data_IF_719488043746
#
_entry.id   IF_719488043746
#
_cell.length_a   1.000
_cell.length_b   1.000
_cell.length_c   1.000
_cell.angle_alpha   90.00
_cell.angle_beta   90.00
_cell.angle_gamma   90.00
#
_symmetry.space_group_name_H-M   'P 1'
#
loop_
_entity.id
_entity.type
_entity.pdbx_description
1 polymer ?
#
# COMPACT_ATOMS: atom_id res chain seq x y z
N UNK A 1 15.07 -5.92 7.90
CA UNK A 1 15.47 -4.34 6.70
C UNK A 1 16.21 -4.55 6.01
N UNK A 2 17.15 -5.85 5.76
CA UNK A 2 18.42 -5.80 4.41
C UNK A 2 17.14 -6.84 3.70
N UNK A 3 16.57 -7.70 3.77
CA UNK A 3 15.83 -8.70 3.26
C UNK A 3 14.81 -8.35 2.14
N UNK A 4 14.35 -7.09 2.28
CA UNK A 4 13.46 -6.46 0.89
C UNK A 4 14.27 -6.21 0.04
N UNK A 5 15.44 -6.02 -0.23
CA UNK A 5 16.08 -5.49 -1.97
C UNK A 5 16.58 -6.78 -2.68
N UNK A 6 16.21 -7.94 -2.26
CA UNK A 6 17.18 -9.56 -2.82
C UNK A 6 15.88 -9.86 -3.70
N UNK A 7 14.74 -9.90 -4.10
CA UNK A 7 13.83 -10.90 -4.27
C UNK A 7 12.83 -10.36 -5.67
N UNK A 8 13.37 -8.95 -5.99
CA UNK A 8 12.67 -8.12 -7.14
C UNK A 8 12.90 -8.44 -8.35
N UNK A 9 13.46 -9.79 -8.74
CA UNK A 9 14.10 -9.55 -10.04
C UNK A 9 14.60 -10.95 -10.76
N UNK A 10 13.38 -10.94 -11.12
CA UNK A 10 13.68 -12.53 -11.86
C UNK A 10 13.45 -12.18 -13.26
N UNK A 11 13.87 -12.77 -14.09
CA UNK A 11 14.41 -12.54 -16.04
C UNK A 11 12.81 -12.31 -16.74
N UNK A 12 12.47 -11.27 -17.63
CA UNK A 12 11.51 -11.02 -18.27
C UNK A 12 11.70 -12.09 -19.59
N UNK A 13 11.15 -12.87 -20.39
CA UNK A 13 10.63 -14.09 -21.65
C UNK A 13 10.10 -13.11 -22.35
N UNK A 14 10.74 -12.32 -23.38
CA UNK A 14 10.71 -11.18 -24.58
C UNK A 14 10.03 -11.49 -25.98
N UNK A 15 8.38 -11.41 -25.71
CA UNK A 15 7.65 -11.17 -26.75
C UNK A 15 8.56 -11.04 -27.64
N UNK A 16 8.48 -12.12 -28.78
CA UNK A 16 9.31 -11.41 -30.07
C UNK A 16 8.63 -11.27 -31.19
N UNK A 17 8.04 -9.90 -31.37
CA UNK A 17 7.72 -9.12 -32.33
C UNK A 17 8.44 -9.10 -33.45
N UNK A 18 8.36 -10.00 -34.77
CA UNK A 18 9.27 -10.13 -35.55
C UNK A 18 8.96 -8.63 -36.70
N UNK A 19 10.16 -7.63 -35.73
CA UNK A 19 10.40 -6.78 -36.77
C UNK A 19 12.07 -7.12 -36.87
N UNK A 20 12.49 -6.52 -38.42
CA UNK A 20 13.54 -6.65 -38.68
C UNK A 20 14.98 -6.35 -37.69
N UNK A 21 15.32 -7.06 -36.98
CA UNK A 21 16.07 -6.48 -35.50
C UNK A 21 17.08 -5.76 -36.19
N UNK A 22 17.29 -4.06 -35.81
CA UNK A 22 17.99 -3.55 -35.85
C UNK A 22 19.23 -4.33 -35.31
N UNK A 23 20.62 -3.64 -35.74
CA UNK A 23 21.70 -4.21 -35.52
C UNK A 23 21.89 -3.48 -33.71
N UNK A 24 21.46 -2.45 -33.52
CA UNK A 24 21.40 -1.77 -32.18
C UNK A 24 20.69 -2.21 -31.05
N UNK A 25 19.17 -3.32 -31.74
CA UNK A 25 19.02 -4.22 -30.62
C UNK A 25 18.80 -5.52 -30.47
N UNK A 26 19.78 -6.26 -31.59
CA UNK A 26 20.44 -7.51 -30.70
C UNK A 26 21.35 -7.34 -30.29
N UNK A 27 21.75 -6.21 -30.12
CA UNK A 27 23.12 -5.69 -29.34
C UNK A 27 22.61 -5.39 -27.97
N UNK A 28 21.66 -4.13 -28.00
CA UNK A 28 21.50 -4.09 -26.43
C UNK A 28 20.45 -5.33 -26.17
N UNK A 29 19.80 -5.78 -26.86
CA UNK A 29 19.65 -7.46 -25.88
C UNK A 29 20.49 -8.35 -25.57
N UNK A 30 21.61 -8.64 -26.14
CA UNK A 30 22.81 -9.22 -25.90
C UNK A 30 23.29 -8.98 -24.79
N UNK A 31 23.92 -7.92 -24.80
CA UNK A 31 24.02 -6.81 -23.39
C UNK A 31 23.54 -7.15 -22.55
N UNK A 32 22.21 -6.99 -22.04
CA UNK A 32 21.20 -7.01 -21.11
C UNK A 32 21.00 -8.72 -20.68
N UNK A 33 21.62 -9.84 -21.48
CA UNK A 33 20.94 -10.90 -21.32
C UNK A 33 22.40 -11.55 -20.47
N UNK A 34 23.84 -10.53 -21.03
CA UNK A 34 24.80 -10.63 -19.86
C UNK A 34 25.28 -10.04 -19.03
N UNK A 35 24.11 -9.09 -18.34
CA UNK A 35 24.00 -8.28 -17.39
C UNK A 35 25.03 -7.00 -17.49
N UNK A 36 25.39 -6.73 -18.55
CA UNK A 36 26.25 -5.44 -18.95
C UNK A 36 24.87 -4.63 -19.08
N UNK A 37 24.31 -4.12 -17.73
CA UNK A 37 23.21 -3.08 -18.02
C UNK A 37 23.69 -1.67 -18.38
N UNK A 38 24.71 -1.30 -18.23
CA UNK A 38 25.64 0.23 -18.41
C UNK A 38 25.93 0.13 -20.14
N UNK A 39 26.22 -1.02 -20.63
CA UNK A 39 26.54 -1.50 -22.04
C UNK A 39 25.35 -1.28 -22.87
N UNK A 40 23.94 -1.85 -22.14
CA UNK A 40 22.78 -1.95 -22.68
C UNK A 40 22.08 -0.64 -22.62
N UNK A 41 22.01 0.31 -21.46
CA UNK A 41 21.87 1.64 -21.94
C UNK A 41 22.34 2.50 -22.78
N UNK A 42 23.89 2.71 -22.71
CA UNK A 42 24.51 3.50 -23.64
C UNK A 42 24.47 3.05 -25.48
N UNK A 43 24.65 1.79 -25.92
CA UNK A 43 23.58 1.64 -27.02
C UNK A 43 22.23 1.99 -27.41
N UNK A 44 21.68 1.36 -26.03
CA UNK A 44 20.29 1.99 -26.61
C UNK A 44 19.85 3.42 -26.44
N UNK A 45 20.50 4.41 -25.81
CA UNK A 45 20.43 5.79 -25.68
C UNK A 45 21.06 6.47 -26.96
N UNK A 46 22.39 5.82 -27.84
CA UNK A 46 22.60 6.36 -29.12
C UNK A 46 22.28 6.09 -30.24
N UNK A 47 21.40 4.61 -30.38
CA UNK A 47 19.88 4.77 -30.94
C UNK A 47 18.99 5.93 -30.94
N UNK A 48 18.73 5.54 -30.02
CA UNK A 48 17.08 6.27 -29.68
C UNK A 48 17.87 8.21 -29.84
N UNK A 49 18.69 8.52 -29.58
CA UNK A 49 19.34 10.12 -30.35
C UNK A 49 19.68 10.03 -31.70
N UNK A 50 19.68 9.31 -32.84
CA UNK A 50 19.67 9.33 -34.01
C UNK A 50 18.38 8.83 -34.44
N UNK A 51 17.83 7.85 -34.17
CA UNK A 51 16.71 7.59 -34.88
C UNK A 51 15.59 7.28 -33.56
N UNK A 52 15.49 8.28 -32.55
CA UNK A 52 14.22 8.60 -32.01
C UNK A 52 12.51 8.62 -32.76
N UNK A 53 12.70 8.60 -33.37
CA UNK A 53 11.26 8.66 -34.72
C UNK A 53 10.76 6.96 -35.27
N UNK A 54 11.68 6.18 -35.33
CA UNK A 54 11.66 4.75 -35.71
C UNK A 54 10.86 4.17 -34.63
N UNK A 55 10.14 2.91 -35.68
CA UNK A 55 9.53 2.26 -34.63
C UNK A 55 9.55 1.02 -33.41
N UNK A 56 11.66 1.27 -33.98
CA UNK A 56 12.08 0.55 -33.05
C UNK A 56 12.24 0.91 -31.87
N UNK A 57 12.12 2.29 -31.77
CA UNK A 57 12.09 2.70 -30.51
C UNK A 57 11.28 2.53 -29.12
N UNK A 58 9.91 2.00 -29.91
CA UNK A 58 8.81 1.46 -29.29
C UNK A 58 9.35 0.18 -27.98
N UNK A 59 10.13 -0.27 -29.18
CA UNK A 59 10.60 -1.62 -28.25
C UNK A 59 11.85 -1.59 -27.85
N UNK A 60 12.23 -0.77 -27.88
CA UNK A 60 13.94 -0.62 -26.78
C UNK A 60 13.62 0.62 -25.88
N UNK A 61 12.48 0.98 -25.39
CA UNK A 61 12.50 1.95 -24.32
C UNK A 61 12.05 0.81 -23.07
N UNK A 62 11.18 0.32 -23.30
CA UNK A 62 11.14 -0.66 -22.14
C UNK A 62 12.51 -1.38 -21.78
N UNK A 63 13.48 -1.59 -22.29
CA UNK A 63 14.61 -2.46 -22.43
C UNK A 63 15.62 -1.71 -21.59
N UNK A 64 15.83 -0.35 -22.29
CA UNK A 64 16.57 0.87 -21.55
C UNK A 64 16.14 0.93 -19.84
N UNK A 65 14.24 0.98 -19.77
CA UNK A 65 14.02 1.01 -18.71
C UNK A 65 14.35 0.08 -17.65
N UNK A 66 14.62 -1.34 -18.11
CA UNK A 66 15.12 -2.17 -17.09
C UNK A 66 16.53 -2.53 -16.91
N UNK A 67 17.41 -2.02 -17.72
CA UNK A 67 18.40 -1.98 -17.58
C UNK A 67 18.40 -0.44 -16.36
N UNK A 68 17.70 0.27 -16.47
CA UNK A 68 17.99 1.73 -15.45
C UNK A 68 17.42 1.28 -14.15
N UNK A 69 16.09 0.73 -14.13
CA UNK A 69 15.94 -0.23 -13.12
C UNK A 69 16.92 -1.32 -12.11
N UNK A 70 17.20 -1.77 -13.07
CA UNK A 70 18.86 -2.71 -12.30
C UNK A 70 19.82 -1.96 -11.49
N UNK A 71 20.28 -0.74 -12.73
CA UNK A 71 21.05 0.23 -12.10
C UNK A 71 20.44 1.40 -10.70
N UNK A 72 19.24 0.87 -10.03
CA UNK A 72 18.48 1.98 -9.35
C UNK A 72 18.56 3.71 -9.80
N UNK A 73 18.49 3.77 -11.66
CA UNK A 73 18.38 4.88 -11.68
C UNK A 73 16.58 5.39 -11.78
N UNK A 74 15.96 5.38 -10.91
CA UNK A 74 14.80 5.54 -10.89
C UNK A 74 14.08 6.69 -11.73
N UNK A 75 14.96 7.76 -11.65
CA UNK A 75 14.71 9.30 -11.90
C UNK A 75 14.41 9.17 -13.45
N UNK A 76 15.23 8.37 -14.18
CA UNK A 76 15.33 8.18 -15.86
C UNK A 76 14.21 7.51 -15.95
N UNK A 77 13.84 6.49 -15.47
CA UNK A 77 12.65 5.28 -15.77
C UNK A 77 11.59 6.12 -15.95
N UNK A 78 11.32 7.10 -14.56
CA UNK A 78 10.51 8.48 -14.97
C UNK A 78 9.95 9.38 -15.80
N UNK A 79 11.30 9.41 -16.16
CA UNK A 79 11.47 11.01 -17.19
C UNK A 79 10.92 9.66 -18.76
N UNK A 80 11.57 8.53 -19.25
CA UNK A 80 11.33 7.41 -20.09
C UNK A 80 9.84 7.47 -20.09
N UNK A 81 9.07 6.78 -18.90
CA UNK A 81 7.63 6.30 -19.14
C UNK A 81 7.07 7.41 -19.37
N UNK A 82 6.83 8.98 -19.02
CA UNK A 82 6.51 10.07 -19.11
C UNK A 82 6.25 10.36 -20.92
N UNK A 83 7.60 10.24 -21.35
CA UNK A 83 7.82 10.64 -22.77
C UNK A 83 7.08 9.35 -23.51
N UNK A 84 6.93 8.08 -23.12
CA UNK A 84 6.52 6.75 -23.80
C UNK A 84 5.17 6.62 -23.97
N UNK A 85 4.53 6.93 -22.67
CA UNK A 85 3.16 7.16 -22.51
C UNK A 85 2.49 8.35 -23.22
N UNK A 86 2.95 9.26 -23.40
CA UNK A 86 2.82 10.94 -24.40
C UNK A 86 2.54 10.42 -26.01
N UNK A 87 4.26 9.85 -26.21
CA UNK A 87 3.96 9.27 -27.82
C UNK A 87 3.23 8.09 -28.38
N UNK A 88 3.51 6.62 -27.31
CA UNK A 88 3.00 5.46 -27.64
C UNK A 88 1.62 4.95 -26.86
N UNK A 89 0.83 6.05 -26.50
CA UNK A 89 -0.70 5.96 -25.85
C UNK A 89 -1.43 4.27 -26.37
N UNK A 90 -1.30 3.56 -27.37
CA UNK A 90 -1.57 2.24 -27.42
C UNK A 90 -0.80 1.11 -28.00
N UNK A 91 0.40 1.24 -27.03
CA UNK A 91 1.23 1.03 -27.34
C UNK A 91 0.96 -0.58 -26.67
N UNK A 92 1.47 -1.82 -27.25
CA UNK A 92 1.06 -3.12 -26.45
C UNK A 92 2.46 -2.85 -25.34
N UNK A 93 3.35 -2.61 -25.52
CA UNK A 93 4.44 -2.61 -24.16
C UNK A 93 4.18 -1.44 -23.53
N UNK A 94 3.20 -0.95 -23.20
CA UNK A 94 2.54 0.24 -22.13
C UNK A 94 2.58 -0.36 -21.12
N UNK A 95 1.90 -1.53 -20.36
CA UNK A 95 1.59 -2.35 -19.48
C UNK A 95 2.84 -3.04 -18.66
N UNK A 96 3.82 -3.23 -20.11
CA UNK A 96 5.33 -3.51 -18.95
C UNK A 96 5.52 -2.20 -18.78
N UNK A 97 5.78 -0.89 -19.50
CA UNK A 97 6.27 0.05 -18.72
C UNK A 97 5.36 0.52 -17.68
N UNK A 98 4.52 0.51 -17.19
CA UNK A 98 3.68 0.58 -16.49
C UNK A 98 4.06 -0.17 -15.00
N UNK A 99 4.06 -0.78 -15.47
CA UNK A 99 5.11 -2.34 -14.03
C UNK A 99 6.58 -1.44 -13.59
N UNK A 100 7.48 -1.21 -14.45
CA UNK A 100 8.76 -0.80 -14.47
C UNK A 100 8.00 0.65 -13.64
N UNK A 101 7.54 1.71 -13.82
CA UNK A 101 7.15 2.60 -13.26
C UNK A 101 6.61 2.06 -11.86
N UNK A 102 5.62 1.24 -11.51
CA UNK A 102 5.36 0.56 -10.64
C UNK A 102 7.03 0.54 -9.08
N UNK A 103 7.50 -0.76 -10.29
CA UNK A 103 8.96 -0.65 -9.58
C UNK A 103 9.88 0.81 -8.88
N UNK A 104 9.86 1.91 -9.77
CA UNK A 104 10.36 2.83 -9.35
C UNK A 104 9.94 3.48 -8.69
N UNK A 105 8.67 3.99 -8.86
CA UNK A 105 7.80 4.21 -7.23
C UNK A 105 7.76 3.80 -5.94
N UNK A 106 7.84 2.62 -6.00
CA UNK A 106 7.75 1.69 -4.77
C UNK A 106 9.27 1.96 -4.36
N UNK A 107 10.57 2.07 -5.14
CA UNK A 107 11.50 2.70 -4.95
C UNK A 107 12.02 3.60 -4.46
N UNK A 108 11.04 4.84 -4.69
CA UNK A 108 11.03 6.26 -4.68
C UNK A 108 10.55 6.40 -3.21
N UNK A 109 9.67 5.64 -2.55
CA UNK A 109 8.51 5.17 -1.37
C UNK A 109 7.62 5.77 -1.63
N UNK A 110 6.87 6.03 -3.18
CA UNK A 110 5.86 6.54 -3.40
C UNK A 110 4.85 5.53 -3.75
N UNK A 111 4.54 4.82 -2.33
CA UNK A 111 3.77 3.41 -2.43
C UNK A 111 2.18 3.72 -2.93
N UNK A 112 1.63 4.28 -2.75
CA UNK A 112 0.34 5.24 -3.10
C UNK A 112 0.53 4.82 -5.29
N UNK A 113 1.30 5.42 -5.43
CA UNK A 113 1.45 6.17 -6.86
C UNK A 113 1.97 4.51 -7.78
N UNK A 114 2.86 3.88 -6.47
CA UNK A 114 3.26 2.14 -7.04
C UNK A 114 2.28 1.10 -7.66
N UNK A 115 1.04 1.49 -6.24
CA UNK A 115 0.26 0.61 -6.35
C UNK A 115 -0.73 0.55 -7.73
N UNK A 116 -1.03 2.52 -7.93
CA UNK A 116 -1.78 2.43 -9.22
C UNK A 116 -1.53 2.55 -10.41
N UNK A 117 0.03 2.58 -10.35
CA UNK A 117 0.97 1.93 -11.45
C UNK A 117 0.97 0.07 -11.90
N UNK A 118 1.10 -0.26 -10.86
CA UNK A 118 0.84 -2.05 -10.85
C UNK A 118 -0.39 -2.51 -11.36
N UNK A 119 -1.75 -1.46 -11.05
CA UNK A 119 -2.90 -1.71 -11.48
C UNK A 119 -3.00 -1.25 -13.47
N UNK A 120 -2.49 -0.09 -13.24
CA UNK A 120 -2.65 -0.09 -14.61
C UNK A 120 -2.29 -1.11 -15.62
N UNK A 121 -0.72 -1.65 -14.80
CA UNK A 121 -0.16 -2.62 -15.87
C UNK A 121 -0.77 -3.97 -16.20
N UNK A 122 -0.97 -4.34 -15.03
CA UNK A 122 -2.44 -5.59 -15.02
C UNK A 122 -3.53 -5.49 -16.15
N UNK A 123 -4.13 -3.90 -15.90
CA UNK A 123 -5.37 -3.95 -16.80
C UNK A 123 -5.13 -3.66 -18.14
N UNK A 124 -3.63 -3.58 -18.18
CA UNK A 124 -3.19 -3.88 -19.65
C UNK A 124 -2.75 -5.02 -20.22
N UNK A 125 -2.98 -6.35 -19.85
CA UNK A 125 -2.47 -7.29 -20.09
C UNK A 125 -1.30 -7.64 -20.02
N UNK A 126 -0.30 -8.76 -18.77
CA UNK A 126 1.30 -8.76 -18.37
C UNK A 126 1.16 -10.22 -19.26
N UNK A 127 2.17 -10.71 -18.76
CA UNK A 127 2.69 -11.70 -19.10
C UNK A 127 2.16 -12.82 -17.74
N UNK A 128 2.07 -13.72 -17.56
CA UNK A 128 1.84 -14.60 -16.12
C UNK A 128 3.18 -14.64 -15.36
N UNK A 129 4.20 -14.54 -15.86
CA UNK A 129 5.40 -14.15 -14.65
C UNK A 129 5.52 -12.78 -14.24
N UNK A 130 4.98 -12.00 -14.83
CA UNK A 130 4.69 -10.29 -14.35
C UNK A 130 3.68 -9.89 -13.97
N UNK A 131 2.44 -10.54 -13.76
CA UNK A 131 1.70 -10.91 -13.20
C UNK A 131 1.92 -11.15 -11.47
N UNK A 132 2.69 -12.69 -11.47
CA UNK A 132 3.14 -13.02 -10.24
C UNK A 132 4.06 -11.53 -9.69
N UNK A 133 5.06 -11.74 -10.53
CA UNK A 133 5.83 -10.48 -10.03
C UNK A 133 5.24 -9.01 -9.29
N UNK A 134 3.89 -8.78 -9.73
CA UNK A 134 3.29 -7.64 -9.60
C UNK A 134 2.54 -8.08 -8.55
N UNK A 135 1.91 -8.75 -8.04
CA UNK A 135 1.06 -9.47 -6.68
C UNK A 135 2.25 -9.45 -6.14
N UNK A 136 3.12 -9.87 -6.13
CA UNK A 136 4.01 -10.00 -4.87
C UNK A 136 4.45 -8.78 -4.67
N UNK A 137 4.62 -7.65 -5.59
CA UNK A 137 5.34 -6.57 -5.58
C UNK A 137 4.17 -5.52 -4.54
N UNK A 138 2.99 -5.94 -4.90
CA UNK A 138 1.76 -5.39 -3.91
C UNK A 138 1.27 -5.64 -2.92
N UNK A 139 1.95 -7.13 -2.51
CA UNK A 139 1.76 -7.43 -1.22
C UNK A 139 2.83 -6.76 -0.32
N UNK A 140 4.18 -6.79 -0.63
CA UNK A 140 4.98 -6.45 -0.13
C UNK A 140 5.08 -4.87 0.13
N UNK A 141 4.14 -4.03 -0.77
CA UNK A 141 3.60 -2.55 -0.58
C UNK A 141 2.47 -2.66 0.25
N UNK A 142 1.90 -3.15 0.75
CA UNK A 142 0.48 -3.25 1.49
C UNK A 142 0.93 -3.75 2.32
N UNK A 143 2.02 -4.54 2.74
CA UNK A 143 2.70 -5.23 4.36
C UNK A 143 3.10 -3.65 4.96
N UNK A 144 3.95 -2.72 4.27
CA UNK A 144 4.68 -1.91 4.51
C UNK A 144 3.76 -0.33 4.91
N UNK A 145 2.58 0.02 4.05
CA UNK A 145 1.87 1.09 4.04
C UNK A 145 0.71 0.96 5.46
N UNK A 146 0.47 2.21 5.99
CA UNK A 146 -0.31 2.64 6.60
C UNK A 146 -1.70 2.61 6.34
N UNK A 147 -2.96 2.50 7.62
CA UNK A 147 -4.11 2.36 6.82
C UNK A 147 -4.95 3.24 5.81
N UNK A 148 -4.44 4.72 6.27
CA UNK A 148 -5.26 5.68 5.69
C UNK A 148 -4.63 5.91 4.17
N UNK A 149 -3.09 5.33 4.08
CA UNK A 149 -2.44 5.28 2.40
C UNK A 149 -3.53 4.39 1.87
N UNK A 150 -3.73 2.88 2.56
CA UNK A 150 -4.32 1.92 1.83
C UNK A 150 -5.62 1.99 1.65
N UNK A 151 -6.46 2.59 2.52
CA UNK A 151 -7.69 3.02 2.74
C UNK A 151 -8.28 4.38 1.30
N UNK A 152 -6.94 4.75 0.86
CA UNK A 152 -6.75 6.25 0.31
C UNK A 152 -6.64 5.78 -1.56
N UNK A 153 -6.67 4.08 -1.67
CA UNK A 153 -6.32 3.32 -2.97
C UNK A 153 -7.56 1.84 -3.48
N UNK A 154 -8.46 2.60 -2.08
CA UNK A 154 -9.39 1.33 -2.32
C UNK A 154 -10.20 2.40 -3.41
N UNK A 155 -10.52 1.16 -4.60
CA UNK A 155 -11.67 1.80 -5.59
C UNK A 155 -12.77 0.73 -5.27
N UNK A 156 -14.24 1.35 -5.40
CA UNK A 156 -15.31 0.46 -5.71
C UNK A 156 -15.42 -0.43 -7.01
N UNK A 157 -15.15 0.31 -8.45
CA UNK A 157 -15.22 -0.34 -9.42
C UNK A 157 -14.22 -1.11 -9.70
N UNK A 158 -13.05 -1.55 -9.06
CA UNK A 158 -12.02 -2.75 -9.73
C UNK A 158 -12.26 -3.77 -8.88
N UNK A 159 -12.50 -5.15 -9.14
CA UNK A 159 -12.37 -6.18 -8.45
C UNK A 159 -11.13 -6.99 -9.27
N UNK A 160 -9.98 -6.65 -9.21
CA UNK A 160 -8.95 -7.07 -9.42
C UNK A 160 -8.27 -7.91 -8.70
N UNK A 161 -6.79 -8.68 -9.04
CA UNK A 161 -6.04 -9.18 -7.58
C UNK A 161 -5.25 -7.66 -7.08
N UNK A 162 -5.06 -6.53 -7.75
CA UNK A 162 -4.68 -5.96 -6.49
C UNK A 162 -5.19 -5.21 -5.62
N UNK A 163 -6.61 -4.92 -6.08
CA UNK A 163 -7.77 -4.40 -5.28
C UNK A 163 -7.85 -5.55 -4.41
N UNK A 164 -8.07 -6.77 -4.14
CA UNK A 164 -7.95 -7.97 -3.29
C UNK A 164 -6.64 -7.61 -2.45
N UNK A 165 -5.69 -7.61 -2.96
CA UNK A 165 -4.46 -7.42 -2.08
C UNK A 165 -4.69 -6.59 -1.32
N UNK A 166 -4.99 -5.03 -1.56
CA UNK A 166 -5.07 -3.86 -0.76
C UNK A 166 -6.12 -3.90 0.53
N UNK A 167 -7.09 -4.27 -0.26
CA UNK A 167 -8.45 -4.44 0.79
C UNK A 167 -8.11 -5.40 2.11
N UNK A 168 -7.20 -6.28 1.43
CA UNK A 168 -7.21 -7.44 2.91
C UNK A 168 -5.98 -6.74 3.55
N UNK A 169 -4.68 -6.22 2.94
CA UNK A 169 -4.16 -5.84 4.13
C UNK A 169 -4.46 -4.17 4.55
N UNK A 170 -5.41 -3.47 4.09
CA UNK A 170 -6.53 -3.07 4.92
C UNK A 170 -6.86 -3.08 6.21
N UNK A 171 -7.45 -4.16 6.12
CA UNK A 171 -8.28 -5.20 7.13
C UNK A 171 -7.00 -5.81 8.25
N UNK A 172 -5.69 -6.40 7.73
CA UNK A 172 -4.55 -6.46 8.65
C UNK A 172 -4.10 -5.19 9.33
N UNK A 173 -3.86 -3.75 8.67
CA UNK A 173 -3.77 -2.85 9.50
C UNK A 173 -5.12 -2.35 10.53
N UNK A 174 -6.33 -2.26 10.04
CA UNK A 174 -7.30 -2.13 11.00
C UNK A 174 -7.11 -2.70 12.15
N UNK A 175 -6.95 -3.98 12.46
CA UNK A 175 -6.89 -5.19 13.38
C UNK A 175 -5.35 -4.49 14.21
N UNK A 176 -4.56 -4.46 13.49
CA UNK A 176 -3.21 -3.77 14.33
C UNK A 176 -3.55 -2.63 14.82
N UNK A 177 -4.30 -1.58 14.76
CA UNK A 177 -4.25 -0.30 15.04
C UNK A 177 -5.44 -0.31 16.21
N UNK A 178 -6.40 -1.20 16.10
CA UNK A 178 -7.52 -1.62 16.95
C UNK A 178 -8.97 -0.78 16.47
N UNK A 179 -8.99 -0.68 15.57
CA UNK A 179 -9.99 -0.06 15.10
C UNK A 179 -11.30 -0.98 14.69
N UNK A 180 -11.35 -2.19 15.69
CA UNK A 180 -12.40 -3.13 15.33
C UNK A 180 -13.75 -2.74 14.47
N UNK A 181 -14.33 -1.65 14.94
CA UNK A 181 -15.58 -1.32 14.64
C UNK A 181 -15.32 -1.26 12.62
N UNK A 182 -14.39 -1.15 12.13
CA UNK A 182 -14.18 -0.80 10.90
C UNK A 182 -13.44 -2.17 10.08
N UNK A 183 -13.34 -2.78 11.23
CA UNK A 183 -12.55 -4.50 10.67
C UNK A 183 -13.71 -5.23 10.21
N UNK A 184 -15.35 -5.43 11.03
CA UNK A 184 -16.31 -6.01 10.27
C UNK A 184 -16.77 -5.46 9.26
N UNK A 185 -16.95 -4.25 9.24
CA UNK A 185 -17.45 -3.56 7.91
C UNK A 185 -16.86 -3.91 6.87
N UNK A 186 -15.00 -3.68 7.10
CA UNK A 186 -14.50 -3.91 5.29
C UNK A 186 -14.58 -5.57 5.05
N UNK A 187 -14.75 -6.11 6.26
CA UNK A 187 -14.47 -7.71 5.98
C UNK A 187 -15.74 -8.31 5.38
N UNK A 188 -16.81 -8.07 5.39
CA UNK A 188 -17.85 -7.90 5.29
C UNK A 188 -18.13 -7.31 3.70
N UNK A 189 -17.84 -6.66 3.40
CA UNK A 189 -17.45 -5.91 2.16
C UNK A 189 -16.18 -6.60 1.06
N UNK A 190 -14.82 -7.22 1.97
CA UNK A 190 -13.65 -7.56 1.14
C UNK A 190 -14.78 -9.13 0.42
N UNK A 191 -15.65 -9.72 1.19
CA UNK A 191 -16.15 -11.09 1.22
C UNK A 191 -17.06 -10.97 0.23
N UNK A 192 -17.48 -10.25 0.50
CA UNK A 192 -18.79 -9.72 -1.13
C UNK A 192 -18.09 -9.57 -2.12
N UNK A 193 -16.93 -8.60 -2.28
CA UNK A 193 -16.20 -8.12 -3.47
C UNK A 193 -15.39 -9.43 -3.99
N UNK A 194 -14.95 -10.30 -3.59
CA UNK A 194 -14.11 -11.71 -3.77
C UNK A 194 -14.71 -13.08 -2.92
N UNK A 195 -15.53 -13.58 -3.55
CA UNK A 195 -15.87 -14.44 -2.87
C UNK A 195 -14.94 -15.75 -2.55
N UNK A 196 -14.01 -15.53 -3.63
CA UNK A 196 -13.16 -16.95 -3.92
C UNK A 196 -11.56 -16.33 -3.36
N UNK A 197 -11.78 -15.21 -2.64
CA UNK A 197 -10.63 -15.03 -2.36
C UNK A 197 -9.33 -15.99 -1.71
N UNK A 198 -7.71 -16.28 -2.27
CA UNK A 198 -7.20 -16.93 -1.14
C UNK A 198 -7.09 -16.45 0.50
N UNK A 199 -7.45 -14.99 0.68
CA UNK A 199 -7.08 -14.80 2.28
C UNK A 199 -8.31 -14.85 2.68
N UNK A 200 -9.26 -15.67 1.87
CA UNK A 200 -10.54 -15.49 3.05
C UNK A 200 -10.65 -16.79 4.25
N UNK A 201 -9.51 -17.33 4.44
CA UNK A 201 -8.98 -17.75 5.73
C UNK A 201 -8.87 -16.88 6.51
N UNK A 202 -7.78 -16.02 6.18
CA UNK A 202 -7.08 -15.04 6.90
C UNK A 202 -8.05 -13.94 7.57
N UNK A 203 -8.89 -13.66 6.30
CA UNK A 203 -10.08 -12.91 6.95
C UNK A 203 -10.81 -12.99 8.08
N UNK A 204 -11.40 -14.41 8.05
CA UNK A 204 -12.46 -15.18 9.19
C UNK A 204 -11.72 -14.79 10.64
N UNK A 205 -9.93 -15.24 10.59
CA UNK A 205 -9.43 -15.10 11.51
C UNK A 205 -9.01 -13.97 12.13
N UNK A 206 -8.92 -12.96 10.99
CA UNK A 206 -8.41 -11.35 12.01
C UNK A 206 -10.05 -10.79 11.92
N UNK A 207 -11.27 -11.45 11.62
CA UNK A 207 -12.82 -11.08 12.50
C UNK A 207 -12.85 -11.40 14.04
N UNK A 208 -12.36 -13.16 14.37
CA UNK A 208 -12.30 -13.52 15.39
C UNK A 208 -11.40 -12.86 16.23
N UNK A 209 -10.15 -12.92 16.04
CA UNK A 209 -9.14 -11.89 16.98
C UNK A 209 -9.57 -10.36 17.19
N UNK A 210 -10.38 -9.88 15.91
CA UNK A 210 -10.93 -8.49 16.51
C UNK A 210 -12.01 -8.21 17.45
N UNK A 211 -12.61 -9.32 17.22
CA UNK A 211 -13.94 -9.43 18.07
C UNK A 211 -13.78 -10.09 19.64
N UNK A 212 -12.79 -10.98 20.20
CA UNK A 212 -12.14 -11.19 20.92
C UNK A 212 -11.35 -10.30 21.66
N UNK A 213 -10.47 -9.44 21.03
CA UNK A 213 -9.60 -7.94 21.63
C UNK A 213 -10.75 -7.41 21.83
N UNK A 214 -11.58 -7.07 21.26
CA UNK A 214 -13.05 -5.80 21.24
C UNK A 214 -13.64 -6.14 22.95
N UNK A 215 -13.45 -7.47 22.99
CA UNK A 215 -14.46 -8.14 24.41
C UNK A 215 -13.63 -8.31 25.72
N UNK A 216 -12.11 -8.03 24.91
CA UNK A 216 -11.56 -7.84 25.68
C UNK A 216 -10.55 -6.53 26.14
N UNK A 217 -11.03 -5.45 25.30
CA UNK A 217 -11.14 -3.95 25.99
C UNK A 217 -12.24 -3.36 25.95
N UNK A 218 -12.36 -2.48 27.76
CA UNK A 218 -12.64 -2.26 28.02
C UNK A 218 -12.66 -0.95 28.09
N UNK A 219 -13.62 -0.24 27.45
CA UNK A 219 -13.82 1.38 27.45
C UNK A 219 -14.33 2.28 28.64
N UNK A 220 -13.50 3.05 29.13
CA UNK A 220 -14.14 3.74 30.51
C UNK A 220 -13.50 5.12 30.27
N UNK A 221 -15.03 5.59 30.82
CA UNK A 221 -15.60 7.12 30.40
C UNK A 221 -15.13 7.96 32.09
N UNK A 222 -13.81 8.51 32.02
CA UNK A 222 -13.13 9.09 33.31
C UNK A 222 -14.39 11.15 32.90
N UNK A 223 -15.24 11.42 33.63
CA UNK A 223 -15.95 12.41 34.03
C UNK A 223 -14.97 13.02 35.09
N UNK A 224 -14.24 14.43 34.63
CA UNK A 224 -13.58 15.13 35.63
C UNK A 224 -13.86 16.52 35.49
N UNK A 225 -13.21 17.34 36.07
CA UNK A 225 -13.43 19.02 36.08
C UNK A 225 -11.56 19.34 35.33
N UNK A 226 -11.75 19.13 34.41
CA UNK A 226 -10.49 19.60 33.63
C UNK A 226 -9.72 20.82 33.83
N UNK A 227 -11.05 22.28 32.91
CA UNK A 227 -10.72 23.32 33.44
C UNK A 227 -11.79 24.27 34.56
N UNK A 228 -11.97 25.53 35.08
CA UNK A 228 -12.60 26.16 35.83
C UNK A 228 -11.80 25.88 37.15
N UNK A 229 -12.68 26.44 38.24
CA UNK A 229 -12.01 26.56 39.78
C UNK A 229 -11.20 25.54 40.55
N UNK A 230 -12.15 23.74 39.89
CA UNK A 230 -11.40 22.69 40.36
C UNK A 230 -10.58 22.15 39.34
N UNK A 231 -10.50 22.71 38.27
CA UNK A 231 -9.32 22.54 37.47
C UNK A 231 -8.06 21.45 37.94
N UNK A 232 -7.38 22.23 38.44
CA UNK A 232 -6.24 21.08 38.93
C UNK A 232 -6.57 19.90 39.74
N UNK A 233 -7.71 20.00 40.53
CA UNK A 233 -7.88 18.90 40.86
C UNK A 233 -8.45 17.15 39.83
N UNK A 234 -9.11 18.00 38.78
CA UNK A 234 -9.60 16.87 37.98
C UNK A 234 -8.27 16.48 36.73
N UNK A 235 -7.67 17.08 36.74
CA UNK A 235 -6.37 16.41 35.91
C UNK A 235 -5.70 15.96 37.24
N UNK A 236 -5.17 15.81 38.31
CA UNK A 236 -4.87 15.01 39.34
C UNK A 236 -5.12 13.39 39.34
N UNK A 237 -7.11 13.65 38.84
CA UNK A 237 -7.92 12.41 39.21
C UNK A 237 -7.64 11.72 38.07
N UNK A 238 -7.76 12.57 36.82
CA UNK A 238 -7.43 12.27 35.39
C UNK A 238 -5.76 11.33 35.03
N UNK A 239 -4.95 11.89 35.68
CA UNK A 239 -3.63 11.11 35.75
C UNK A 239 -3.60 9.83 36.73
N UNK A 240 -4.36 9.94 37.94
CA UNK A 240 -4.17 8.87 38.73
C UNK A 240 -4.85 8.05 38.28
N UNK A 241 -6.35 7.87 37.63
CA UNK A 241 -6.82 7.04 36.63
C UNK A 241 -6.44 6.38 35.87
N UNK A 242 -5.53 7.45 34.71
CA UNK A 242 -4.72 6.65 33.61
C UNK A 242 -3.50 5.88 34.40
N UNK A 243 -2.93 6.00 35.41
CA UNK A 243 -1.70 4.90 35.61
C UNK A 243 -2.07 3.95 36.42
N UNK A 244 -3.82 3.97 37.18
CA UNK A 244 -4.41 2.96 37.58
C UNK A 244 -4.66 2.10 36.26
N UNK A 245 -5.54 2.21 34.93
CA UNK A 245 -5.64 1.72 34.24
C UNK A 245 -4.44 1.41 33.73
N UNK A 246 -3.50 1.77 33.08
CA UNK A 246 -2.16 1.46 33.00
C UNK A 246 -1.45 0.14 33.41
N UNK A 247 -1.24 0.19 35.02
CA UNK A 247 -1.20 -0.90 35.98
C UNK A 247 -2.18 -2.18 35.69
N UNK A 248 -3.74 -2.01 35.75
CA UNK A 248 -4.34 -2.78 35.36
C UNK A 248 -4.36 -3.81 34.12
N UNK A 249 -3.95 -2.98 33.34
CA UNK A 249 -3.99 -3.46 32.11
C UNK A 249 -2.24 -4.03 31.78
N UNK A 250 -1.51 -4.05 32.48
CA UNK A 250 -0.66 -4.84 32.48
C UNK A 250 -0.41 -6.20 33.18
N UNK A 251 -1.20 -6.01 34.25
CA UNK A 251 -1.39 -7.15 35.14
C UNK A 251 -2.32 -7.95 34.89
N UNK A 252 -4.02 -7.67 34.42
CA UNK A 252 -5.29 -8.52 33.80
C UNK A 252 -4.78 -9.19 32.15
N UNK A 253 -3.63 -7.94 31.57
CA UNK A 253 -3.90 -8.32 30.02
C UNK A 253 -5.11 -7.35 29.23
N UNK A 254 -6.27 -7.21 29.80
CA UNK A 254 -6.93 -6.44 29.79
C UNK A 254 -6.69 -5.28 29.15
N UNK A 255 -7.34 -4.56 27.91
CA UNK A 255 -6.75 -3.19 27.45
C UNK A 255 -8.03 -2.46 27.99
N UNK A 256 -7.80 -1.48 28.95
CA UNK A 256 -8.54 0.03 29.06
C UNK A 256 -8.15 0.65 28.19
N UNK A 257 -9.38 1.45 27.87
CA UNK A 257 -9.19 2.87 26.83
C UNK A 257 -10.08 3.76 27.38
N UNK A 258 -9.30 4.99 28.29
CA UNK A 258 -9.76 5.92 29.07
C UNK A 258 -10.57 6.71 27.71
N UNK A 259 -11.57 6.79 28.08
CA UNK A 259 -12.53 8.45 27.01
C UNK A 259 -12.57 9.66 28.48
N UNK A 260 -12.11 10.33 28.29
CA UNK A 260 -11.81 11.66 28.83
C UNK A 260 -12.77 12.92 28.74
N UNK A 261 -13.59 13.11 29.96
CA UNK A 261 -14.54 14.41 29.47
C UNK A 261 -14.66 15.20 30.26
N UNK A 262 -14.19 16.64 29.54
CA UNK A 262 -13.97 17.92 30.73
C UNK A 262 -15.56 18.05 31.20
N UNK A 263 -16.02 18.11 31.97
CA UNK A 263 -17.20 18.97 32.71
C UNK A 263 -17.09 20.11 33.28
N UNK A 264 -16.04 20.85 33.69
CA UNK A 264 -15.65 22.03 34.08
C UNK A 264 -16.28 22.31 34.94
N UNK A 265 -16.39 21.70 35.94
CA UNK A 265 -17.29 21.59 37.57
C UNK A 265 -18.23 21.57 37.38
N UNK A 266 -18.93 21.81 36.35
CA UNK A 266 -20.85 22.65 36.78
C UNK A 266 -21.16 20.79 36.05
N UNK A 267 -22.78 20.79 37.03
CA UNK A 267 -23.52 19.64 36.95
C UNK A 267 -24.12 19.49 35.52
N UNK A 268 -24.37 20.61 34.60
CA UNK A 268 -25.17 20.68 33.39
C UNK A 268 -24.32 20.01 32.50
N UNK A 269 -22.76 20.29 32.36
CA UNK A 269 -21.50 19.73 31.08
C UNK A 269 -21.86 17.90 31.63
N UNK A 270 -21.91 17.81 32.98
CA UNK A 270 -21.40 16.66 33.21
C UNK A 270 -22.34 15.61 33.07
N UNK A 271 -24.13 16.45 32.86
CA UNK A 271 -24.79 16.14 32.29
C UNK A 271 -24.75 15.54 30.74
N UNK A 272 -23.93 16.83 30.12
CA UNK A 272 -24.30 16.47 28.40
C UNK A 272 -23.07 15.84 28.40
N UNK A 273 -21.85 15.55 28.86
CA UNK A 273 -21.13 14.89 28.83
C UNK A 273 -21.33 13.27 28.99
N UNK A 274 -22.48 12.93 30.18
CA UNK A 274 -22.42 11.83 30.37
C UNK A 274 -23.23 11.10 29.09
N UNK A 275 -23.93 11.89 28.66
CA UNK A 275 -25.43 11.61 27.62
C UNK A 275 -24.20 11.09 26.15
N UNK A 276 -22.96 11.97 26.31
CA UNK A 276 -22.12 12.19 24.98
C UNK A 276 -21.36 10.65 25.35
N UNK A 277 -21.03 10.14 26.07
CA UNK A 277 -20.23 8.71 26.67
C UNK A 277 -20.82 7.99 26.23
N UNK A 278 -22.43 7.75 26.49
CA UNK A 278 -23.47 6.56 26.29
C UNK A 278 -23.89 6.53 24.62
N UNK A 279 -24.10 8.05 23.38
CA UNK A 279 -24.63 7.81 22.79
C UNK A 279 -23.37 7.69 21.53
N UNK A 280 -22.37 8.62 21.84
CA UNK A 280 -21.25 8.55 20.64
C UNK A 280 -20.06 7.85 21.48
N UNK A 281 -19.68 7.47 22.55
CA UNK A 281 -18.67 6.20 22.70
C UNK A 281 -19.30 5.13 23.07
N UNK A 282 -20.52 5.04 23.12
CA UNK A 282 -21.00 3.34 23.43
C UNK A 282 -20.13 3.04 24.82
N UNK A 283 -19.68 3.91 26.25
CA UNK A 283 -19.19 3.40 27.18
C UNK A 283 -20.23 2.62 28.00
#
# INVERSE_FOLDING_TARGET
MKKLCTFLFATVTFLTVNVDASPAFDRAVSFYKEGKYDSTINVVRAFLKTNGKDAETEVLVPLICEALTRKNDFASVQRLFSMFRQKYQKSAYLPRMWYLKGIADAKLKKYPDAVASFQNAMDGGLSSVMIAQTINNVELLGASMSVDELGGLVSDSGVNDVQEIIRYFEIVKLVGVGQFSKVQVQADAFRAAFPRSRFESSVRDLIARAKEQERTSMQIGVLAPLTGETGELGKRIVDGAQLAFELYSGQSGQMIKPVICDTKGSMIENARKTKELIEVHKV
#
